data_IF_211012041338
#
_entry.id   IF_211012041338
#
_cell.length_a   1.000
_cell.length_b   1.000
_cell.length_c   1.000
_cell.angle_alpha   90.00
_cell.angle_beta   90.00
_cell.angle_gamma   90.00
#
_symmetry.space_group_name_H-M   'P 1'
#
loop_
_entity.id
_entity.type
_entity.pdbx_description
1 polymer ?
#
# COMPACT_ATOMS: atom_id res chain seq x y z
N UNK A 1 -9.42 8.84 -4.28
CA UNK A 1 -8.74 10.42 -4.90
C UNK A 1 -7.52 10.37 -4.06
N UNK A 2 -6.70 10.49 -5.11
CA UNK A 2 -5.61 9.98 -4.65
C UNK A 2 -4.48 10.50 -3.70
N UNK A 3 -5.30 11.38 -2.96
CA UNK A 3 -4.20 12.54 -2.59
C UNK A 3 -2.99 12.06 -1.20
N UNK A 4 -2.98 10.89 -1.13
CA UNK A 4 -1.71 10.66 -0.11
C UNK A 4 -0.95 10.64 -0.80
N UNK A 5 -0.59 9.75 -1.94
CA UNK A 5 0.59 9.68 -2.70
C UNK A 5 0.77 10.86 -3.63
N UNK A 6 0.12 11.95 -4.10
CA UNK A 6 0.63 12.92 -4.86
C UNK A 6 1.80 13.38 -3.31
N UNK A 7 1.23 13.43 -2.24
CA UNK A 7 1.33 14.27 -1.16
C UNK A 7 3.11 13.42 -0.26
N UNK A 8 3.23 12.51 -0.51
CA UNK A 8 4.01 11.64 -0.40
C UNK A 8 5.63 12.10 -1.05
N UNK A 9 4.93 11.73 -2.24
CA UNK A 9 5.57 11.99 -3.60
C UNK A 9 6.25 13.09 -3.73
N UNK A 10 5.45 14.35 -3.41
CA UNK A 10 5.80 15.72 -3.35
C UNK A 10 6.98 16.36 -2.54
N UNK A 11 7.48 17.03 -3.08
CA UNK A 11 9.13 17.43 -2.03
C UNK A 11 8.38 18.25 -1.25
N UNK A 12 7.58 19.02 -1.22
CA UNK A 12 6.85 20.13 -0.91
C UNK A 12 5.26 19.73 0.25
N UNK A 13 5.05 19.10 -0.60
CA UNK A 13 3.72 18.57 0.19
C UNK A 13 4.08 18.13 1.95
N UNK A 14 2.87 18.71 2.37
CA UNK A 14 2.43 19.02 4.03
C UNK A 14 2.28 17.48 4.49
N UNK A 15 3.07 17.45 5.82
CA UNK A 15 3.14 16.29 6.70
C UNK A 15 1.86 15.21 6.87
N UNK A 16 1.41 15.08 6.52
CA UNK A 16 0.26 14.03 6.71
C UNK A 16 0.08 13.40 8.22
N UNK A 17 0.98 13.44 8.80
CA UNK A 17 1.21 12.78 10.69
C UNK A 17 2.45 13.39 11.07
N UNK A 18 2.07 14.25 11.52
CA UNK A 18 3.06 15.40 12.32
C UNK A 18 3.69 14.59 13.39
N UNK A 19 3.82 13.69 13.62
CA UNK A 19 4.43 12.63 14.67
C UNK A 19 5.39 12.27 14.02
N UNK A 20 5.32 11.38 12.35
CA UNK A 20 6.21 10.99 11.68
C UNK A 20 7.26 11.89 10.81
N UNK A 21 8.17 12.13 10.83
CA UNK A 21 9.24 12.73 10.01
C UNK A 21 9.75 12.20 8.72
N UNK A 22 9.70 12.75 7.97
CA UNK A 22 10.59 12.15 6.67
C UNK A 22 11.66 10.85 6.98
N UNK A 23 12.55 11.28 7.66
CA UNK A 23 13.67 10.07 7.97
C UNK A 23 13.01 9.21 8.36
N UNK A 24 12.04 8.97 8.80
CA UNK A 24 11.32 8.06 9.41
C UNK A 24 10.37 6.88 8.56
N UNK A 25 10.49 7.52 7.31
CA UNK A 25 9.69 6.73 6.45
C UNK A 25 10.20 5.47 5.66
N UNK A 26 10.06 4.41 5.09
CA UNK A 26 10.90 3.59 4.25
C UNK A 26 11.63 4.80 3.28
N UNK A 27 12.87 3.88 3.57
CA UNK A 27 13.65 4.12 1.83
C UNK A 27 13.16 3.81 1.00
N UNK A 28 12.32 2.95 0.40
CA UNK A 28 11.87 2.94 -1.19
C UNK A 28 10.51 3.47 -1.05
N UNK A 29 9.84 4.51 -0.39
CA UNK A 29 8.74 5.51 -0.33
C UNK A 29 9.59 6.97 -0.86
N UNK A 30 10.66 6.94 0.14
CA UNK A 30 11.35 8.32 -0.45
C UNK A 30 11.98 8.39 -1.77
N UNK A 31 12.44 7.08 -2.34
CA UNK A 31 12.47 6.63 -3.96
C UNK A 31 11.72 6.98 -4.67
N UNK A 32 10.48 6.84 -4.39
CA UNK A 32 9.66 6.81 -5.32
C UNK A 32 9.77 8.68 -6.04
N UNK A 33 9.54 8.71 -7.42
CA UNK A 33 9.88 9.94 -7.91
C UNK A 33 8.94 10.12 -9.03
N UNK A 34 8.16 11.21 -9.03
CA UNK A 34 7.74 11.73 -10.43
C UNK A 34 6.54 10.51 -10.80
N UNK A 35 5.39 9.96 -9.82
CA UNK A 35 4.56 8.96 -9.45
C UNK A 35 3.47 10.05 -9.97
N UNK A 36 3.16 9.73 -10.98
CA UNK A 36 1.90 11.04 -11.71
C UNK A 36 0.33 9.90 -12.29
N UNK A 37 -0.53 10.16 -13.04
CA UNK A 37 -1.31 9.55 -13.26
C UNK A 37 -1.29 8.32 -14.33
N UNK A 38 -0.16 8.51 -15.34
CA UNK A 38 0.31 7.88 -16.06
C UNK A 38 0.49 5.99 -15.54
N UNK A 39 0.75 6.43 -13.99
CA UNK A 39 1.85 5.00 -13.59
C UNK A 39 0.16 4.22 -12.38
N UNK A 40 -0.55 3.94 -13.51
CA UNK A 40 -1.88 3.70 -13.32
C UNK A 40 -2.38 2.35 -12.34
N UNK A 41 -1.02 1.40 -12.92
CA UNK A 41 -0.68 0.04 -12.26
C UNK A 41 -0.32 0.54 -10.75
N UNK A 42 0.57 1.35 -10.31
CA UNK A 42 0.94 1.63 -8.76
C UNK A 42 0.36 2.30 -8.35
N UNK A 43 -0.39 3.37 -8.60
CA UNK A 43 -1.77 3.94 -8.04
C UNK A 43 -2.53 2.85 -7.49
N UNK A 44 -2.95 1.55 -8.57
CA UNK A 44 -4.29 0.41 -8.10
C UNK A 44 -3.65 -0.17 -7.27
N UNK A 45 -2.74 -0.49 -7.40
CA UNK A 45 -1.84 -1.77 -5.95
C UNK A 45 -1.74 -0.81 -4.70
N UNK A 46 -1.75 0.20 -4.86
CA UNK A 46 -1.01 1.25 -3.65
C UNK A 46 -2.75 1.61 -2.95
N UNK A 47 -3.83 1.95 -3.96
CA UNK A 47 -5.41 1.99 -3.67
C UNK A 47 -5.61 0.71 -2.67
N UNK A 48 -5.37 -0.23 -2.93
CA UNK A 48 -6.01 -1.93 -2.82
C UNK A 48 -4.94 -1.89 -1.59
N UNK A 49 -3.79 -1.62 -1.24
CA UNK A 49 -3.55 -1.72 0.24
C UNK A 49 -4.19 -0.83 1.02
N UNK A 50 -4.87 0.40 1.34
CA UNK A 50 -5.97 0.76 1.44
C UNK A 50 -7.28 0.71 2.08
N UNK A 51 -7.46 0.12 1.01
CA UNK A 51 -8.83 -0.74 0.52
C UNK A 51 -9.19 -1.32 1.68
N UNK A 52 -10.72 -0.88 2.55
CA UNK A 52 -11.48 -1.80 3.96
C UNK A 52 -12.02 -2.77 3.43
N UNK A 53 -12.49 -2.48 2.25
CA UNK A 53 -13.61 -3.30 1.97
C UNK A 53 -13.30 -4.92 1.25
N UNK A 54 -11.86 -5.34 1.18
CA UNK A 54 -11.27 -6.45 0.77
C UNK A 54 -11.91 -7.57 1.24
N UNK A 55 -12.59 -8.82 0.81
CA UNK A 55 -12.86 -10.46 1.10
C UNK A 55 -11.79 -10.20 2.18
N UNK A 56 -12.50 -10.38 3.65
CA UNK A 56 -11.18 -11.24 4.90
C UNK A 56 -12.05 -12.61 5.13
N UNK A 57 -13.13 -12.79 4.41
CA UNK A 57 -13.27 -14.89 4.31
C UNK A 57 -12.09 -15.43 4.48
N UNK A 58 -12.09 -15.92 5.29
CA UNK A 58 -11.00 -17.25 5.84
C UNK A 58 -11.78 -18.41 5.16
N UNK A 59 -11.46 -19.28 3.99
CA UNK A 59 -11.94 -20.53 3.05
C UNK A 59 -11.76 -21.36 4.33
N UNK A 60 -12.85 -21.88 4.12
CA UNK A 60 -12.69 -23.11 4.70
C UNK A 60 -12.05 -24.75 4.41
N UNK A 61 -12.01 -24.71 3.03
CA UNK A 61 -10.91 -25.88 1.67
C UNK A 61 -10.18 -24.34 1.19
N UNK A 62 -8.81 -25.10 0.69
CA UNK A 62 -8.41 -24.54 -0.44
C UNK A 62 -8.75 -25.84 -1.85
N UNK A 63 -8.80 -25.78 -3.13
CA UNK A 63 -8.93 -26.61 -4.05
C UNK A 63 -7.84 -27.68 -4.05
N UNK A 64 -7.03 -27.35 -3.64
CA UNK A 64 -5.53 -28.41 -3.67
C UNK A 64 -5.82 -29.79 -2.59
N UNK A 65 -6.44 -29.64 -1.61
CA UNK A 65 -6.79 -29.99 -0.54
C UNK A 65 -5.73 -29.63 0.85
N UNK A 66 -4.64 -28.79 0.26
CA UNK A 66 -3.82 -28.24 1.62
C UNK A 66 -4.61 -27.63 2.51
N UNK A 67 -3.69 -27.85 3.98
CA UNK A 67 -4.01 -26.72 4.65
C UNK A 67 -4.15 -25.15 4.66
N UNK A 68 -5.33 -24.69 5.09
CA UNK A 68 -6.12 -23.16 5.11
C UNK A 68 -4.60 -22.33 5.76
N UNK A 69 -3.84 -21.24 4.97
CA UNK A 69 -2.79 -20.35 5.62
C UNK A 69 -1.91 -21.45 4.83
N UNK A 70 -1.58 -22.96 4.71
CA UNK A 70 -0.15 -23.82 4.63
C UNK A 70 0.64 -24.15 6.35
N UNK A 71 1.56 -24.31 6.06
CA UNK A 71 2.23 -25.02 7.17
C UNK A 71 3.12 -24.15 7.91
N UNK A 72 2.45 -22.87 8.55
CA UNK A 72 3.48 -21.95 8.78
C UNK A 72 3.65 -22.31 10.73
N UNK A 73 4.76 -22.40 11.01
CA UNK A 73 5.14 -22.82 12.45
C UNK A 73 5.79 -21.88 12.97
#
# INVERSE_FOLDING_TARGET
MLGFYDDVTDRDGEDRNLNVSREQLDPLLRRLRGVDDDDEDLLAFLDALSDDTFDRTIPARVPSGLAVGGSIR
#
